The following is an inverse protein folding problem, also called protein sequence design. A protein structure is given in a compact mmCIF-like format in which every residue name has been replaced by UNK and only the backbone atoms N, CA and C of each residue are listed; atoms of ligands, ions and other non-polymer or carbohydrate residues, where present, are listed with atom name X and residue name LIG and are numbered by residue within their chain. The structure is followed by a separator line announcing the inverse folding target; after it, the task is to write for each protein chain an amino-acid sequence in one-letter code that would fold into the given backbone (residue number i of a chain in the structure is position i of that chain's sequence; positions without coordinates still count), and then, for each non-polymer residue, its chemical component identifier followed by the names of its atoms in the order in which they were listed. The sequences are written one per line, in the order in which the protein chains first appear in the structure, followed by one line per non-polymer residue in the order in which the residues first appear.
data_IF_254756403162
#
_entry.id   IF_254756403162
#
_cell.length_a   1.000
_cell.length_b   1.000
_cell.length_c   1.000
_cell.angle_alpha   90.00
_cell.angle_beta   90.00
_cell.angle_gamma   90.00
#
_symmetry.space_group_name_H-M   'P 1'
#
loop_
_entity.id
_entity.type
_entity.pdbx_description
1 polymer ?
#
# COMPACT_ATOMS: atom_id res chain seq x y z
N UNK A 1 -23.12 3.88 -0.79
CA UNK A 1 -22.90 2.36 -1.17
C UNK A 1 -21.24 2.27 -0.84
N UNK A 2 -21.40 0.90 -0.43
CA UNK A 2 -19.74 0.17 -0.69
C UNK A 2 -19.69 -0.32 -1.79
N UNK A 3 -18.99 0.02 -2.78
CA UNK A 3 -18.37 -0.60 -3.65
C UNK A 3 -17.77 -1.40 -3.57
N UNK A 4 -18.18 -2.90 -4.18
CA UNK A 4 -17.64 -4.29 -3.76
C UNK A 4 -16.46 -3.90 -5.05
N UNK A 5 -15.06 -3.69 -4.47
CA UNK A 5 -13.65 -3.65 -5.34
C UNK A 5 -13.86 -5.03 -6.04
N UNK A 6 -13.35 -4.84 -6.89
CA UNK A 6 -12.92 -6.57 -8.09
C UNK A 6 -11.73 -7.09 -6.97
N UNK A 7 -11.28 -8.13 -6.55
CA UNK A 7 -10.27 -8.64 -6.11
C UNK A 7 -9.16 -8.54 -6.67
N UNK A 8 -8.76 -7.98 -7.91
CA UNK A 8 -7.67 -7.58 -8.83
C UNK A 8 -6.93 -6.27 -8.47
N UNK A 9 -7.69 -5.45 -7.71
CA UNK A 9 -7.02 -4.06 -7.19
C UNK A 9 -6.44 -4.60 -5.82
N UNK A 10 -5.40 -3.96 -5.72
CA UNK A 10 -4.36 -3.14 -4.55
C UNK A 10 -5.07 -2.07 -4.47
N UNK A 11 -6.02 -1.58 -2.96
CA UNK A 11 -6.50 -0.88 -2.76
C UNK A 11 -6.30 -0.51 -1.08
N UNK A 12 -6.34 0.69 -0.72
CA UNK A 12 -6.08 1.48 0.48
C UNK A 12 -6.74 2.86 0.51
N UNK A 13 -7.26 3.02 2.39
CA UNK A 13 -7.62 4.42 2.10
C UNK A 13 -6.31 5.20 2.80
N UNK A 14 -6.81 6.90 2.39
CA UNK A 14 -5.63 7.64 3.18
C UNK A 14 -6.32 7.95 4.18
N UNK A 15 -5.56 8.02 5.68
CA UNK A 15 -5.73 8.22 6.45
C UNK A 15 -5.07 9.72 7.38
N UNK A 16 -3.68 9.28 6.95
CA UNK A 16 -2.57 10.30 6.91
C UNK A 16 -2.76 11.57 6.74
N UNK A 17 -2.42 12.84 6.81
CA UNK A 17 -2.67 14.05 6.49
C UNK A 17 -1.02 14.09 5.20
N UNK A 18 -1.70 14.81 3.89
CA UNK A 18 -0.60 15.01 3.55
C UNK A 18 0.26 14.06 2.51
N UNK A 19 -0.48 12.81 3.24
CA UNK A 19 0.42 11.26 2.42
C UNK A 19 0.23 11.26 1.09
N UNK A 20 -0.62 11.86 -0.06
CA UNK A 20 -1.72 11.80 -1.08
C UNK A 20 -0.23 10.97 -2.31
N UNK A 21 1.05 11.25 -2.15
CA UNK A 21 1.73 11.29 -2.74
C UNK A 21 2.24 9.77 -2.62
N UNK A 22 2.86 9.41 -1.00
CA UNK A 22 2.89 7.97 -0.91
C UNK A 22 2.02 7.09 -0.74
N UNK A 23 0.82 7.49 -0.55
CA UNK A 23 -0.18 6.26 -1.30
C UNK A 23 -0.53 6.69 -2.77
N UNK A 24 -0.37 7.01 -3.28
CA UNK A 24 -0.04 6.93 -4.79
C UNK A 24 1.09 6.17 -5.10
N UNK A 25 2.10 5.91 -4.82
CA UNK A 25 3.63 5.14 -4.82
C UNK A 25 3.36 4.30 -4.47
N UNK A 26 2.02 4.12 -3.24
CA UNK A 26 1.89 2.11 -2.93
C UNK A 26 1.15 1.93 -3.68
N UNK A 27 -0.09 2.70 -4.32
CA UNK A 27 -0.61 1.82 -5.37
C UNK A 27 -0.56 1.52 -6.46
N UNK A 28 0.71 2.22 -6.89
CA UNK A 28 0.67 2.11 -8.70
C UNK A 28 1.65 0.45 -8.53
N UNK A 29 2.66 0.04 -7.89
CA UNK A 29 3.20 -0.61 -7.85
C UNK A 29 2.43 -2.14 -7.45
N UNK A 30 1.43 -2.00 -6.22
CA UNK A 30 0.39 -2.90 -5.77
C UNK A 30 -0.08 -3.70 -6.85
N UNK A 31 -0.61 -2.52 -8.03
CA UNK A 31 -1.76 -2.57 -9.08
C UNK A 31 -1.00 -3.39 -10.41
N UNK A 32 0.69 -3.26 -10.55
CA UNK A 32 1.59 -3.44 -11.30
C UNK A 32 2.40 -4.80 -11.41
N UNK A 33 1.99 -5.39 -9.77
CA UNK A 33 2.68 -6.55 -9.26
C UNK A 33 3.21 -7.73 -10.59
N UNK A 34 1.99 -7.99 -11.26
CA UNK A 34 2.48 -9.14 -12.63
C UNK A 34 3.32 -8.63 -13.82
N UNK A 35 3.31 -7.03 -13.61
CA UNK A 35 4.28 -6.35 -14.89
C UNK A 35 5.41 -5.83 -14.29
N UNK A 36 5.70 -5.91 -12.99
CA UNK A 36 7.23 -5.37 -12.62
C UNK A 36 7.79 -6.40 -11.45
N UNK A 37 9.10 -6.68 -11.46
CA UNK A 37 9.96 -7.39 -10.62
C UNK A 37 10.05 -6.75 -9.44
N UNK A 38 9.36 -6.49 -7.94
CA UNK A 38 9.88 -5.98 -6.84
C UNK A 38 10.75 -7.09 -6.18
N UNK A 39 11.68 -6.07 -5.79
CA UNK A 39 13.34 -6.55 -5.00
C UNK A 39 12.61 -7.25 -4.08
N UNK A 40 13.19 -9.19 -3.70
CA UNK A 40 12.76 -9.54 -3.09
C UNK A 40 13.39 -9.34 -1.48
N UNK A 41 12.77 -9.18 -0.49
CA UNK A 41 12.85 -8.16 0.61
C UNK A 41 12.90 -6.67 0.65
N UNK A 42 12.47 -6.11 -0.38
CA UNK A 42 12.35 -4.57 -0.33
C UNK A 42 11.58 -4.49 0.42
N UNK A 43 11.28 -2.60 1.22
CA UNK A 43 10.20 -2.17 1.65
C UNK A 43 8.46 -2.72 0.85
N UNK A 44 8.49 -2.31 -0.59
CA UNK A 44 7.40 -3.24 -1.20
C UNK A 44 6.48 -4.33 -1.36
N UNK A 45 8.24 -5.10 -1.16
CA UNK A 45 7.46 -6.59 -1.49
C UNK A 45 7.18 -6.98 0.30
N UNK A 46 7.95 -7.27 1.20
CA UNK A 46 7.30 -6.75 2.68
C UNK A 46 5.83 -5.95 2.72
N UNK A 47 5.69 -5.08 2.28
CA UNK A 47 4.69 -4.14 2.47
C UNK A 47 3.58 -4.85 1.94
N UNK A 48 3.37 -5.26 0.47
CA UNK A 48 2.20 -6.15 0.04
C UNK A 48 1.98 -7.46 0.61
N UNK A 49 2.86 -8.17 0.87
CA UNK A 49 3.03 -9.53 1.87
C UNK A 49 1.86 -9.22 3.00
N UNK A 50 2.19 -8.59 3.94
CA UNK A 50 2.17 -7.73 5.01
C UNK A 50 0.60 -7.50 4.92
N UNK A 51 0.69 -6.73 4.53
CA UNK A 51 -1.45 -6.57 4.00
C UNK A 51 -2.20 -7.04 3.21
N UNK A 52 -1.73 -8.46 2.37
CA UNK A 52 -2.72 -9.21 1.16
C UNK A 52 -3.71 -9.37 2.10
N UNK A 53 -4.21 -9.88 3.47
CA UNK A 53 -5.51 -9.95 3.96
C UNK A 53 -6.12 -8.98 4.62
N UNK A 54 -5.85 -7.58 4.58
CA UNK A 54 -6.44 -6.66 5.16
C UNK A 54 -6.80 -5.83 4.38
N UNK A 55 -8.43 -5.41 4.85
CA UNK A 55 -8.74 -4.42 4.68
C UNK A 55 -8.59 -3.00 4.13
N UNK A 56 -9.33 -2.67 3.31
CA UNK A 56 -8.87 -0.70 3.10
C UNK A 56 -8.24 0.08 4.09
N UNK A 57 -9.49 -0.10 5.69
CA UNK A 57 -8.91 0.40 6.60
C UNK A 57 -7.75 -0.10 7.22
N UNK A 58 -8.18 -1.20 7.81
CA UNK A 58 -6.65 -2.11 8.07
C UNK A 58 -5.12 -1.92 7.55
N UNK A 59 -5.27 -1.58 6.26
CA UNK A 59 -4.04 -1.31 5.51
C UNK A 59 -3.43 -0.06 5.72
N UNK A 60 -4.61 1.32 5.86
CA UNK A 60 -4.02 2.21 6.38
C UNK A 60 -4.13 2.38 7.49
N UNK A 61 -4.36 1.80 8.59
CA UNK A 61 -3.70 1.79 10.16
C UNK A 61 -2.26 1.10 10.12
N UNK A 62 -1.99 0.08 9.35
CA UNK A 62 -0.70 -0.37 9.08
C UNK A 62 0.32 0.44 8.93
N UNK A 63 -0.11 1.48 7.25
CA UNK A 63 1.15 2.21 6.77
C UNK A 63 0.85 3.72 7.89
N UNK A 64 0.22 3.96 8.70
CA UNK A 64 0.35 4.98 10.01
C UNK A 64 1.34 4.20 10.99
N UNK A 65 1.36 3.25 11.44
CA UNK A 65 2.13 2.86 11.94
C UNK A 65 4.02 2.71 11.43
N UNK A 66 3.74 2.48 9.84
CA UNK A 66 5.06 2.32 9.23
C UNK A 66 6.45 3.22 9.05
N UNK A 67 6.87 3.45 10.09
CA UNK A 67 8.36 4.27 9.89
C UNK A 67 8.99 4.40 8.84
N UNK A 68 8.98 3.17 8.33
CA UNK A 68 10.32 2.95 6.76
C UNK A 68 9.85 4.02 5.93
N UNK A 69 8.33 3.95 5.58
CA UNK A 69 7.97 4.54 4.69
C UNK A 69 8.19 6.08 4.52
N UNK A 70 7.77 6.41 6.07
CA UNK A 70 7.66 7.91 6.33
C UNK A 70 9.55 8.20 6.12
N UNK A 71 10.84 7.61 7.02
CA UNK A 71 11.96 7.75 6.87
C UNK A 71 12.70 7.97 5.54
N UNK A 72 11.92 7.09 4.56
CA UNK A 72 12.32 7.44 3.22
C UNK A 72 12.26 9.09 2.12
N UNK A 73 11.04 9.41 2.42
CA UNK A 73 10.49 10.82 2.35
C UNK A 73 11.41 11.85 2.74
N UNK A 74 11.40 11.70 4.45
CA UNK A 74 12.41 12.62 5.07
C UNK A 74 13.54 13.26 4.85
#
# INVERSE_FOLDING_TARGET
MKQESSKMVYFMRQTIGNARGTVGIIHAPGNAASKIKLGEGSYFDRFYIQTADMDPVQCAAFLVEDQEMDKAYA
#
